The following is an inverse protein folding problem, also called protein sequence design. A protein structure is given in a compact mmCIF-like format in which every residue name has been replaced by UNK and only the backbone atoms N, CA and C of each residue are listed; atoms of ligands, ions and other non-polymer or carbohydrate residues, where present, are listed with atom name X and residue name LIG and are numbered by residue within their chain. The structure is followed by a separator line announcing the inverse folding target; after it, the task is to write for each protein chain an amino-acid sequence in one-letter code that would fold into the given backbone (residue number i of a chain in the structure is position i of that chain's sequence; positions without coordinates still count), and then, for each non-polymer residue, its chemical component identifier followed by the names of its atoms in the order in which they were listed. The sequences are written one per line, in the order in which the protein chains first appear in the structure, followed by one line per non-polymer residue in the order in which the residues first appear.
data_IF_077400244853
#
_entry.id   IF_077400244853
#
_cell.length_a   1.000
_cell.length_b   1.000
_cell.length_c   1.000
_cell.angle_alpha   90.00
_cell.angle_beta   90.00
_cell.angle_gamma   90.00
#
_symmetry.space_group_name_H-M   'P 1'
#
loop_
_entity.id
_entity.type
_entity.pdbx_description
1 polymer ?
#
# COMPACT_ATOMS: atom_id res chain seq x y z
N UNK A 1 11.22 7.07 11.98
CA UNK A 1 10.38 5.70 11.38
C UNK A 1 9.34 5.68 12.35
N UNK A 2 8.56 5.68 12.49
CA UNK A 2 7.55 4.75 13.97
C UNK A 2 7.34 3.31 13.43
N UNK A 3 7.68 2.67 14.08
CA UNK A 3 7.14 1.17 14.10
C UNK A 3 6.42 0.78 15.45
N UNK A 4 5.45 -0.32 14.43
CA UNK A 4 4.15 -0.46 15.29
C UNK A 4 4.69 -1.48 16.26
N UNK A 5 4.94 -1.44 17.35
CA UNK A 5 4.50 -2.52 18.47
C UNK A 5 4.20 -4.25 17.81
N UNK A 6 4.94 -5.44 18.60
CA UNK A 6 4.25 -6.73 17.08
C UNK A 6 3.17 -7.28 18.52
N UNK A 7 2.46 -7.85 17.86
CA UNK A 7 1.37 -8.40 18.08
C UNK A 7 1.36 -9.33 19.56
N UNK A 8 2.88 -10.03 19.58
CA UNK A 8 2.65 -10.65 20.64
C UNK A 8 3.20 -10.08 22.03
N UNK A 9 3.59 -8.83 21.70
CA UNK A 9 3.60 -7.74 23.04
C UNK A 9 2.52 -7.37 23.80
N UNK A 10 1.43 -7.04 22.43
CA UNK A 10 0.09 -6.89 22.59
C UNK A 10 -1.13 -7.73 23.36
N UNK A 11 -0.60 -8.82 23.24
CA UNK A 11 -1.53 -9.96 23.56
C UNK A 11 -1.12 -10.11 24.80
N UNK A 12 0.03 -10.34 25.09
CA UNK A 12 0.84 -10.73 26.58
C UNK A 12 0.76 -9.08 27.49
N UNK A 13 1.08 -8.06 27.20
CA UNK A 13 0.18 -6.89 27.71
C UNK A 13 -1.38 -6.76 28.00
N UNK A 14 -1.98 -7.41 26.79
CA UNK A 14 -3.41 -7.28 27.72
C UNK A 14 -4.10 -8.34 28.57
N UNK A 15 -3.47 -9.74 28.42
CA UNK A 15 -3.33 -10.67 29.10
C UNK A 15 -3.20 -10.53 30.62
N UNK A 16 -1.98 -9.80 30.69
CA UNK A 16 -1.54 -9.28 32.37
C UNK A 16 -2.47 -8.32 32.82
N UNK A 17 -3.02 -7.50 32.03
CA UNK A 17 -4.24 -6.78 32.53
C UNK A 17 -5.40 -7.57 33.11
N UNK A 18 -5.73 -8.60 31.98
CA UNK A 18 -7.14 -9.23 32.36
C UNK A 18 -6.61 -10.25 33.65
N UNK A 19 -5.73 -10.60 33.38
CA UNK A 19 -5.03 -11.40 34.98
C UNK A 19 -5.34 -10.51 36.24
N UNK A 20 -5.85 -9.15 36.54
CA UNK A 20 -5.65 -8.22 37.59
C UNK A 20 -4.87 -7.54 37.63
N UNK A 21 -3.61 -7.26 37.00
CA UNK A 21 -2.52 -6.75 36.76
C UNK A 21 -3.16 -5.30 36.85
N UNK A 22 -2.59 -4.04 37.32
CA UNK A 22 -2.65 -2.58 37.05
C UNK A 22 -1.94 -2.20 36.09
N UNK A 23 -2.70 -1.43 35.20
CA UNK A 23 -1.52 -1.13 34.10
C UNK A 23 -0.19 -0.36 34.32
N UNK A 24 0.24 0.16 35.97
CA UNK A 24 1.49 0.90 36.37
C UNK A 24 2.00 0.08 35.79
N UNK A 25 1.73 -1.00 36.51
CA UNK A 25 2.89 -2.39 36.71
C UNK A 25 3.45 -3.10 35.34
N UNK A 26 2.02 -3.44 34.55
CA UNK A 26 2.24 -3.83 33.18
C UNK A 26 3.11 -2.83 32.63
N UNK A 27 3.38 -1.32 31.99
CA UNK A 27 3.78 -0.71 31.47
C UNK A 27 5.35 -0.42 32.24
N UNK A 28 5.98 -0.85 33.77
CA UNK A 28 7.07 -0.82 34.43
C UNK A 28 7.64 -1.86 33.86
N UNK A 29 6.85 -3.40 33.66
CA UNK A 29 7.34 -4.14 33.11
C UNK A 29 7.93 -4.63 31.99
N UNK A 30 7.03 -4.26 30.64
CA UNK A 30 6.86 -3.88 29.44
C UNK A 30 7.80 -2.52 28.89
N UNK A 31 7.98 -2.11 29.89
CA UNK A 31 9.15 -0.39 29.43
C UNK A 31 8.30 0.39 28.25
N UNK A 32 6.85 0.67 28.63
CA UNK A 32 6.00 0.96 27.75
C UNK A 32 5.07 1.86 27.58
N UNK A 33 4.90 2.73 26.98
CA UNK A 33 3.78 4.03 27.78
C UNK A 33 2.09 4.04 28.06
N UNK A 34 2.06 3.86 29.40
CA UNK A 34 0.69 3.53 30.17
C UNK A 34 -0.43 4.10 28.62
N UNK A 35 -0.36 5.05 28.27
CA UNK A 35 -1.24 5.39 27.08
C UNK A 35 -1.73 4.74 25.66
N UNK A 36 -0.61 4.03 25.70
CA UNK A 36 -0.11 2.91 24.49
C UNK A 36 -1.58 1.27 25.23
N UNK A 37 -1.06 0.81 26.26
CA UNK A 37 -1.81 0.06 26.76
C UNK A 37 -3.14 0.38 27.28
N UNK A 38 -3.54 1.53 27.43
CA UNK A 38 -5.18 2.41 27.29
C UNK A 38 -5.74 1.84 25.93
N UNK A 39 -4.71 2.76 24.49
CA UNK A 39 -5.33 2.36 23.79
C UNK A 39 -5.34 0.59 23.19
N UNK A 40 -4.49 -0.06 23.78
CA UNK A 40 -4.93 -1.61 23.20
C UNK A 40 -5.91 -2.32 23.97
N UNK A 41 -6.09 -1.76 25.41
CA UNK A 41 -7.53 -2.37 25.85
C UNK A 41 -8.54 -1.69 24.80
N UNK A 42 -8.70 -0.93 25.15
CA UNK A 42 -9.89 -0.23 24.38
C UNK A 42 -9.85 -0.50 22.82
N UNK A 43 -8.79 -0.90 22.08
CA UNK A 43 -9.22 -1.84 20.74
C UNK A 43 -9.61 -2.93 20.91
N UNK A 44 -8.96 -3.96 21.87
CA UNK A 44 -9.35 -5.28 22.30
C UNK A 44 -11.16 -5.19 22.47
N UNK A 45 -11.55 -4.34 23.16
CA UNK A 45 -13.30 -3.99 23.45
C UNK A 45 -13.81 -3.67 22.51
N UNK A 46 -13.32 -3.13 21.69
CA UNK A 46 -14.26 -2.68 20.21
C UNK A 46 -13.77 -3.53 18.88
N UNK A 47 -12.67 -3.63 18.34
CA UNK A 47 -12.14 -4.48 17.53
C UNK A 47 -12.14 -6.18 17.48
N UNK A 48 -12.09 -6.49 18.72
CA UNK A 48 -12.13 -7.85 19.27
C UNK A 48 -10.25 -8.56 18.58
N UNK A 49 -9.29 -7.37 18.43
CA UNK A 49 -8.55 -7.81 17.41
C UNK A 49 -7.35 -6.73 17.58
N UNK A 50 -5.76 -7.30 18.35
CA UNK A 50 -4.99 -6.14 18.69
C UNK A 50 -4.00 -6.20 17.68
N UNK A 51 -4.27 -6.73 16.66
CA UNK A 51 -3.48 -6.70 14.67
C UNK A 51 -2.74 -5.28 14.75
N UNK A 52 -1.73 -4.89 14.78
CA UNK A 52 -1.11 -3.99 14.22
C UNK A 52 -1.80 -3.22 12.84
N UNK A 53 -2.30 -2.02 12.72
CA UNK A 53 -2.57 -1.36 11.02
C UNK A 53 -1.85 -1.72 10.26
N UNK A 54 -1.44 -3.22 9.21
CA UNK A 54 -0.26 -3.26 8.07
C UNK A 54 -0.70 -2.19 7.47
N UNK A 55 -1.82 -0.89 7.24
CA UNK A 55 -1.50 -0.18 5.83
C UNK A 55 -1.43 1.00 6.26
N UNK A 56 -0.24 1.23 6.85
CA UNK A 56 0.19 2.65 6.73
C UNK A 56 0.47 3.74 5.46
N UNK A 57 1.38 2.40 4.91
CA UNK A 57 1.38 3.16 3.32
C UNK A 57 0.63 2.21 2.54
N UNK A 58 -1.15 2.70 2.46
CA UNK A 58 -1.43 2.45 1.15
C UNK A 58 -1.63 3.84 0.15
N UNK A 59 -0.49 3.52 -0.46
CA UNK A 59 -0.31 4.12 -1.64
C UNK A 59 -1.27 4.48 -2.34
N UNK A 60 -1.25 5.81 -3.84
CA UNK A 60 -2.56 6.50 -4.08
C UNK A 60 -2.77 5.36 -5.09
N UNK A 61 -4.23 4.88 -4.84
CA UNK A 61 -4.66 4.30 -5.69
C UNK A 61 -4.25 3.96 -7.63
N UNK A 62 -4.58 3.11 -7.73
CA UNK A 62 -3.79 2.64 -9.29
C UNK A 62 -5.17 3.45 -10.16
N UNK A 63 -4.30 4.57 -10.92
CA UNK A 63 -5.17 5.55 -11.93
C UNK A 63 -5.51 4.54 -12.70
N UNK A 64 -4.87 3.60 -13.27
CA UNK A 64 -5.62 2.46 -14.36
C UNK A 64 -6.33 1.49 -13.72
N UNK A 65 -7.82 1.18 -13.44
CA UNK A 65 -8.09 0.40 -13.00
C UNK A 65 -8.34 -0.71 -13.22
N UNK A 66 -8.46 -0.84 -14.67
CA UNK A 66 -8.51 -2.12 -15.53
C UNK A 66 -7.47 -2.30 -16.97
N UNK A 67 -6.66 -3.26 -16.54
CA UNK A 67 -5.61 -3.31 -16.83
C UNK A 67 -5.62 -4.20 -18.23
N UNK A 68 -6.51 -4.61 -18.25
CA UNK A 68 -6.93 -5.88 -19.65
C UNK A 68 -7.57 -4.78 -20.75
N UNK A 69 -8.71 -3.73 -20.76
CA UNK A 69 -9.07 -2.47 -21.69
C UNK A 69 -7.56 -1.64 -22.08
N UNK A 70 -6.31 -1.76 -21.05
CA UNK A 70 -5.56 -1.12 -21.96
C UNK A 70 -4.81 -1.77 -22.73
N UNK A 71 -4.34 -2.83 -22.03
CA UNK A 71 -3.96 -4.06 -23.01
C UNK A 71 -4.20 -3.88 -24.01
N UNK A 72 -5.75 -4.25 -24.80
CA UNK A 72 -6.73 -4.46 -25.70
C UNK A 72 -6.46 -2.63 -26.50
N UNK A 73 -6.25 -1.92 -25.94
CA UNK A 73 -6.21 -0.53 -26.56
C UNK A 73 -5.00 -0.27 -26.99
N UNK A 74 -3.78 -0.61 -26.11
CA UNK A 74 -2.18 -0.80 -26.66
C UNK A 74 -2.17 -1.32 -28.34
N UNK A 75 -2.94 -2.90 -28.18
CA UNK A 75 -2.59 -3.39 -29.47
C UNK A 75 -3.25 -3.00 -30.31
N UNK A 76 -4.29 -2.39 -30.30
CA UNK A 76 -5.00 -1.91 -31.39
C UNK A 76 -4.70 -0.50 -32.12
N UNK A 77 -3.38 -0.26 -31.44
CA UNK A 77 -2.68 1.23 -31.70
C UNK A 77 -1.51 1.15 -31.92
N UNK A 78 -0.35 -0.23 -32.52
CA UNK A 78 0.73 -0.05 -32.73
C UNK A 78 1.29 0.64 -33.05
N UNK A 79 1.21 2.01 -33.78
CA UNK A 79 1.96 2.86 -34.50
C UNK A 79 1.87 4.64 -33.89
N UNK A 80 1.18 4.20 -32.71
CA UNK A 80 1.01 5.53 -32.03
C UNK A 80 2.04 5.93 -31.04
N UNK A 81 2.81 7.03 -30.97
CA UNK A 81 3.08 7.74 -29.90
C UNK A 81 2.53 7.61 -28.37
N UNK A 82 3.17 7.16 -27.20
CA UNK A 82 3.06 7.45 -25.81
C UNK A 82 2.34 8.30 -25.45
N UNK A 83 2.47 9.62 -26.52
CA UNK A 83 1.96 11.18 -25.99
C UNK A 83 0.53 11.22 -26.32
N UNK A 84 0.11 10.64 -27.62
CA UNK A 84 -1.12 10.73 -28.34
C UNK A 84 -2.05 9.46 -27.95
N UNK A 85 -1.17 8.22 -27.09
CA UNK A 85 -2.13 7.64 -26.45
C UNK A 85 -2.79 8.18 -24.96
N UNK A 86 -2.01 8.29 -24.15
CA UNK A 86 -2.28 9.01 -23.18
C UNK A 86 -3.55 10.29 -23.31
N UNK A 87 -3.25 11.07 -24.28
CA UNK A 87 -4.61 11.52 -24.32
C UNK A 87 -5.61 10.94 -24.97
N UNK A 88 -5.94 10.38 -25.70
CA UNK A 88 -6.92 9.18 -26.32
C UNK A 88 -7.33 8.51 -24.78
N UNK A 89 -6.38 8.09 -24.16
CA UNK A 89 -6.89 7.07 -23.47
C UNK A 89 -7.85 7.75 -21.89
N UNK A 90 -7.14 9.09 -21.99
CA UNK A 90 -8.31 9.66 -20.61
C UNK A 90 -7.31 10.90 -19.76
N UNK A 91 -6.65 11.87 -20.75
CA UNK A 91 -5.52 12.55 -20.84
C UNK A 91 -4.73 12.55 -19.33
N UNK A 92 -4.01 10.98 -19.05
CA UNK A 92 -3.36 10.68 -18.07
C UNK A 92 -1.71 11.46 -18.39
N UNK A 93 -1.06 11.44 -17.62
CA UNK A 93 0.14 11.84 -17.41
C UNK A 93 1.11 10.84 -18.15
N UNK A 94 1.75 11.05 -19.13
CA UNK A 94 2.26 10.31 -20.03
C UNK A 94 3.63 9.66 -19.19
N UNK A 95 4.02 10.17 -18.24
CA UNK A 95 4.74 9.02 -17.62
C UNK A 95 4.03 8.32 -16.61
N UNK A 96 3.33 8.29 -16.35
CA UNK A 96 1.67 7.45 -15.39
C UNK A 96 1.75 6.54 -16.76
N UNK A 97 1.51 6.24 -18.20
CA UNK A 97 1.38 5.78 -19.63
C UNK A 97 2.27 4.80 -19.88
N UNK A 98 3.48 5.53 -19.42
CA UNK A 98 4.75 4.77 -19.90
C UNK A 98 5.00 3.58 -19.07
N UNK A 99 4.72 3.84 -17.53
CA UNK A 99 4.94 2.99 -16.19
C UNK A 99 3.92 1.90 -16.07
N UNK A 100 3.03 2.28 -17.32
CA UNK A 100 1.62 0.97 -17.17
C UNK A 100 2.21 0.51 -18.52
N UNK A 101 2.51 0.81 -19.63
CA UNK A 101 3.15 0.20 -20.37
C UNK A 101 4.19 -0.84 -20.43
N UNK A 102 5.27 -0.36 -19.57
CA UNK A 102 6.04 -1.26 -18.79
C UNK A 102 5.65 -2.32 -17.82
N UNK A 103 4.30 -2.13 -17.52
CA UNK A 103 3.97 -3.40 -16.89
C UNK A 103 2.86 -4.26 -17.05
N UNK A 104 2.50 -4.19 -18.29
CA UNK A 104 2.38 -4.85 -19.52
C UNK A 104 3.39 -5.29 -20.22
N UNK A 105 4.49 -5.83 -20.01
CA UNK A 105 5.91 -5.85 -20.75
C UNK A 105 5.86 -5.30 -22.17
N UNK A 106 4.97 -3.97 -22.55
CA UNK A 106 5.03 -3.69 -23.78
C UNK A 106 6.40 -2.71 -23.85
N UNK A 107 7.82 -3.55 -24.77
CA UNK A 107 8.52 -2.76 -25.23
C UNK A 107 8.72 -2.32 -26.83
N UNK A 108 8.21 -0.77 -27.19
CA UNK A 108 8.82 -0.85 -28.62
C UNK A 108 10.14 -1.06 -28.80
N UNK A 109 10.55 -2.02 -29.68
CA UNK A 109 12.21 -2.03 -30.23
C UNK A 109 12.57 -0.48 -31.47
N UNK A 110 13.11 0.11 -31.06
CA UNK A 110 13.98 1.39 -32.02
C UNK A 110 14.37 0.26 -33.20
N UNK A 111 13.51 0.66 -34.66
CA UNK A 111 13.96 0.47 -36.12
C UNK A 111 15.09 1.66 -36.45
N UNK A 112 16.61 1.56 -36.16
CA UNK A 112 17.46 2.67 -36.69
C UNK A 112 16.26 3.12 -38.29
N UNK A 113 16.03 4.49 -38.71
CA UNK A 113 15.34 5.14 -40.02
C UNK A 113 16.78 4.88 -40.55
N UNK A 114 16.77 4.07 -41.35
CA UNK A 114 17.93 4.17 -42.50
C UNK A 114 17.43 5.49 -43.70
N UNK A 115 18.31 6.68 -43.51
CA UNK A 115 18.09 8.09 -43.98
C UNK A 115 18.70 7.30 -45.57
N UNK A 116 17.87 7.31 -46.38
CA UNK A 116 18.08 7.11 -47.83
C UNK A 116 18.22 8.82 -48.29
#
# INVERSE_FOLDING_TARGET
MAIAYSEDLRKRAVALIEDGKKIEKVAKLLNIARSTLFRWVRQKKTKGSLIPKKDWRKGYGNKIPDLEKFEQFVKGNPGMTATAMAEKWGSISVRVFCKWLKRIGFTRKKKATVIS
#
